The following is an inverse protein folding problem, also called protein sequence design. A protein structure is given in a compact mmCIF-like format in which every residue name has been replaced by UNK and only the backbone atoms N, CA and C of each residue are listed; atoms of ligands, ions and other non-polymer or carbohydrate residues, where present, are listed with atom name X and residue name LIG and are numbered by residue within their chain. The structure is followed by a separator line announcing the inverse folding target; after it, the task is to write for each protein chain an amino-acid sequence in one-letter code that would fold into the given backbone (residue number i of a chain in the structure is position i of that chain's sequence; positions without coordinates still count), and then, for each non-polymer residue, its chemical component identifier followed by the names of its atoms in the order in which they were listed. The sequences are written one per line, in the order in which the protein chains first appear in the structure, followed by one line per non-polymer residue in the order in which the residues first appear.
data_IF_126522056294
#
_entry.id   IF_126522056294
#
_cell.length_a   1.000
_cell.length_b   1.000
_cell.length_c   1.000
_cell.angle_alpha   90.00
_cell.angle_beta   90.00
_cell.angle_gamma   90.00
#
_symmetry.space_group_name_H-M   'P 1'
#
loop_
_entity.id
_entity.type
_entity.pdbx_description
1 polymer ?
#
# COMPACT_ATOMS: atom_id res chain seq x y z
N UNK A 1 19.62 -44.33 1.35
CA UNK A 1 20.10 -43.98 -0.07
C UNK A 1 21.04 -42.99 0.30
N UNK A 2 21.87 -42.27 0.37
CA UNK A 2 22.45 -41.07 0.40
C UNK A 2 22.88 -40.17 -0.86
N UNK A 3 22.18 -39.26 -1.49
CA UNK A 3 22.35 -38.34 -2.25
C UNK A 3 23.73 -38.12 -2.25
N UNK A 4 24.18 -38.83 -3.55
CA UNK A 4 25.80 -38.95 -3.88
C UNK A 4 25.60 -37.59 -4.29
N UNK A 5 26.23 -36.32 -3.99
CA UNK A 5 26.19 -35.08 -4.31
C UNK A 5 26.81 -34.79 -5.89
N UNK A 6 26.24 -35.26 -6.94
CA UNK A 6 26.74 -35.61 -8.34
C UNK A 6 27.55 -34.11 -8.88
N UNK A 7 26.83 -33.24 -8.28
CA UNK A 7 27.54 -31.51 -8.74
C UNK A 7 28.94 -31.32 -8.51
N UNK A 8 29.12 -31.49 -6.79
CA UNK A 8 30.43 -31.26 -6.25
C UNK A 8 31.60 -31.63 -7.56
N UNK A 9 31.11 -33.24 -7.67
CA UNK A 9 32.28 -33.74 -8.09
C UNK A 9 32.35 -33.18 -9.59
N UNK A 10 31.16 -32.86 -9.98
CA UNK A 10 31.48 -32.21 -12.07
C UNK A 10 32.00 -31.10 -11.66
N UNK A 11 31.87 -30.37 -10.73
CA UNK A 11 32.59 -29.05 -10.17
C UNK A 11 34.25 -29.11 -10.17
N UNK A 12 34.53 -30.18 -9.68
CA UNK A 12 36.14 -30.50 -9.27
C UNK A 12 36.64 -31.19 -10.58
N UNK A 13 35.81 -31.85 -11.72
CA UNK A 13 35.87 -32.32 -12.74
C UNK A 13 36.31 -31.40 -13.94
N UNK A 14 35.44 -30.05 -14.06
CA UNK A 14 35.56 -28.88 -14.88
C UNK A 14 37.19 -27.99 -14.34
N UNK A 15 37.27 -28.04 -13.02
CA UNK A 15 38.22 -27.31 -12.27
C UNK A 15 39.67 -27.83 -12.87
N UNK A 16 39.41 -29.26 -12.66
CA UNK A 16 40.82 -30.70 -13.45
C UNK A 16 41.22 -30.08 -14.85
N UNK A 17 39.92 -29.88 -15.60
CA UNK A 17 40.35 -29.58 -16.97
C UNK A 17 40.60 -28.50 -17.78
N UNK A 18 39.96 -27.72 -16.62
CA UNK A 18 40.80 -26.06 -17.03
C UNK A 18 42.25 -26.40 -16.46
N UNK A 19 42.41 -26.61 -15.39
CA UNK A 19 43.96 -26.49 -15.02
C UNK A 19 45.21 -27.85 -15.75
N UNK A 20 44.53 -28.55 -16.07
CA UNK A 20 45.57 -30.03 -17.46
C UNK A 20 44.97 -29.44 -18.63
N UNK A 21 45.74 -28.76 -19.21
CA UNK A 21 44.95 -28.57 -20.89
C UNK A 21 45.29 -30.44 -21.83
N UNK A 22 46.40 -31.24 -21.08
CA UNK A 22 46.17 -32.64 -21.73
C UNK A 22 44.82 -33.49 -21.13
N UNK A 23 44.07 -33.06 -19.80
CA UNK A 23 43.09 -33.89 -19.76
C UNK A 23 41.89 -33.74 -20.42
N UNK A 24 41.11 -35.05 -21.35
CA UNK A 24 40.26 -34.93 -21.76
C UNK A 24 39.19 -35.29 -20.88
N UNK A 25 37.74 -34.38 -21.52
CA UNK A 25 36.66 -34.88 -21.03
C UNK A 25 36.33 -36.14 -20.21
N UNK A 26 36.30 -37.47 -21.35
CA UNK A 26 36.06 -38.59 -21.01
C UNK A 26 37.47 -39.21 -19.90
N UNK A 27 38.48 -38.37 -19.86
CA UNK A 27 39.10 -39.07 -18.86
C UNK A 27 38.37 -38.40 -17.46
N UNK A 28 38.42 -36.88 -17.69
CA UNK A 28 37.90 -36.19 -16.10
C UNK A 28 36.81 -36.73 -15.76
N UNK A 29 35.74 -36.93 -16.45
CA UNK A 29 34.71 -38.03 -16.23
C UNK A 29 34.78 -39.46 -15.36
N UNK A 30 35.39 -40.09 -16.16
CA UNK A 30 36.12 -41.19 -15.44
C UNK A 30 36.69 -41.07 -13.87
N UNK A 31 37.95 -40.57 -13.96
CA UNK A 31 38.85 -40.13 -12.60
C UNK A 31 37.40 -39.45 -11.33
N UNK A 32 36.64 -38.84 -11.51
CA UNK A 32 35.53 -38.01 -10.70
C UNK A 32 34.61 -38.75 -10.37
N UNK A 33 34.40 -39.84 -11.76
CA UNK A 33 33.46 -40.89 -11.49
C UNK A 33 31.86 -40.17 -11.82
N UNK A 34 31.84 -39.64 -12.51
CA UNK A 34 31.30 -38.72 -13.29
C UNK A 34 30.42 -38.88 -14.12
N UNK A 35 29.17 -38.52 -14.84
CA UNK A 35 28.62 -38.92 -16.07
C UNK A 35 29.00 -38.06 -17.39
N UNK A 36 29.88 -38.58 -18.53
CA UNK A 36 30.48 -37.43 -19.30
C UNK A 36 29.41 -36.56 -20.07
N UNK A 37 28.32 -36.91 -20.09
CA UNK A 37 27.33 -35.72 -20.85
C UNK A 37 26.79 -34.82 -19.87
N UNK A 38 26.62 -35.45 -18.76
CA UNK A 38 26.30 -34.19 -17.83
C UNK A 38 27.81 -33.12 -17.54
N UNK A 39 29.08 -33.33 -17.63
CA UNK A 39 30.07 -32.98 -17.45
C UNK A 39 30.39 -32.20 -18.73
N UNK A 40 29.89 -32.47 -20.01
CA UNK A 40 29.82 -31.38 -20.95
C UNK A 40 28.96 -30.93 -21.27
N UNK A 41 27.91 -30.90 -20.95
CA UNK A 41 26.68 -30.06 -20.77
C UNK A 41 27.11 -28.66 -19.56
N UNK A 42 27.65 -29.43 -18.42
CA UNK A 42 28.48 -27.88 -17.21
C UNK A 42 29.03 -27.33 -18.10
N UNK A 43 30.43 -27.89 -18.77
CA UNK A 43 31.29 -27.04 -19.78
C UNK A 43 30.78 -26.22 -20.40
N UNK A 44 29.70 -26.26 -21.08
CA UNK A 44 29.07 -25.46 -22.31
C UNK A 44 28.36 -24.54 -21.32
N UNK A 45 28.39 -24.52 -20.21
CA UNK A 45 27.41 -23.11 -19.31
C UNK A 45 26.08 -24.06 -18.93
N UNK A 46 25.64 -25.12 -19.21
CA UNK A 46 24.48 -25.61 -19.02
C UNK A 46 23.91 -25.76 -17.67
N UNK A 47 23.46 -25.11 -16.80
CA UNK A 47 23.30 -25.54 -15.32
C UNK A 47 22.66 -26.49 -15.09
N UNK A 48 22.39 -27.34 -14.07
CA UNK A 48 21.10 -28.74 -13.55
C UNK A 48 20.03 -28.11 -13.23
N UNK A 49 19.01 -28.93 -13.57
CA UNK A 49 17.74 -28.91 -13.10
C UNK A 49 17.69 -27.97 -11.80
N UNK A 50 18.40 -28.77 -10.85
CA UNK A 50 18.38 -27.99 -9.24
C UNK A 50 18.81 -26.62 -9.30
N UNK A 51 19.55 -25.94 -10.38
CA UNK A 51 20.28 -24.20 -10.11
C UNK A 51 19.35 -23.43 -11.26
N UNK A 52 18.85 -24.27 -12.41
CA UNK A 52 17.95 -23.67 -13.13
C UNK A 52 16.99 -23.20 -12.58
N UNK A 53 16.59 -21.74 -13.06
CA UNK A 53 15.22 -20.78 -12.39
C UNK A 53 14.38 -21.37 -13.93
N UNK A 54 13.00 -22.41 -13.15
CA UNK A 54 12.21 -22.35 -13.97
C UNK A 54 11.82 -21.31 -15.17
N UNK A 55 11.50 -21.75 -16.21
CA UNK A 55 10.89 -20.89 -17.31
C UNK A 55 9.64 -20.03 -16.91
N UNK A 56 9.37 -20.77 -16.20
CA UNK A 56 7.66 -20.20 -15.09
C UNK A 56 7.92 -19.48 -13.91
N UNK A 57 8.67 -18.82 -13.46
CA UNK A 57 9.59 -17.64 -12.73
C UNK A 57 10.06 -16.67 -13.23
N UNK A 58 8.92 -16.01 -13.52
CA UNK A 58 9.15 -14.76 -13.92
C UNK A 58 9.94 -13.34 -13.49
N UNK A 59 9.92 -13.65 -11.86
CA UNK A 59 10.95 -12.55 -10.98
C UNK A 59 11.99 -13.80 -10.49
N UNK A 60 12.94 -12.81 -10.51
CA UNK A 60 14.35 -13.16 -9.49
C UNK A 60 14.06 -13.43 -7.83
N UNK A 61 15.32 -13.87 -7.42
CA UNK A 61 14.97 -14.31 -6.10
C UNK A 61 15.36 -12.49 -5.36
N UNK A 62 16.22 -11.79 -6.19
CA UNK A 62 15.96 -10.53 -5.47
C UNK A 62 14.64 -10.13 -5.34
N UNK A 63 14.21 -9.35 -6.71
CA UNK A 63 13.22 -8.75 -7.00
C UNK A 63 11.94 -9.85 -5.94
N UNK A 64 11.72 -11.05 -5.78
CA UNK A 64 10.80 -11.34 -5.11
C UNK A 64 11.12 -11.22 -3.31
N UNK A 65 12.26 -11.24 -3.25
CA UNK A 65 13.05 -10.61 -1.72
C UNK A 65 12.22 -9.34 -1.45
N UNK A 66 12.47 -8.28 -2.38
CA UNK A 66 11.90 -7.08 -2.51
C UNK A 66 10.54 -7.01 -2.25
N UNK A 67 9.78 -7.41 -3.12
CA UNK A 67 8.28 -7.61 -2.51
C UNK A 67 8.24 -8.27 -1.16
N UNK A 68 8.63 -9.18 -0.41
CA UNK A 68 8.56 -9.74 0.85
C UNK A 68 9.22 -9.17 1.61
N UNK A 69 9.78 -7.77 1.71
CA UNK A 69 10.36 -6.53 2.30
C UNK A 69 9.51 -5.77 2.36
N UNK A 70 9.04 -5.64 1.24
CA UNK A 70 7.63 -4.72 1.02
C UNK A 70 6.36 -4.86 1.86
N UNK A 71 6.17 -6.09 1.77
CA UNK A 71 4.86 -6.64 2.22
C UNK A 71 4.77 -6.57 3.88
N UNK A 72 6.14 -6.98 4.29
CA UNK A 72 5.85 -6.67 5.65
C UNK A 72 6.27 -5.17 6.43
N UNK A 73 6.72 -4.57 5.65
CA UNK A 73 7.03 -3.28 6.00
C UNK A 73 5.46 -2.71 5.89
N UNK A 74 4.49 -3.22 5.13
CA UNK A 74 3.28 -2.25 5.09
C UNK A 74 2.20 -3.22 6.06
N UNK A 75 2.64 -4.59 6.01
CA UNK A 75 1.76 -4.87 7.58
C UNK A 75 2.40 -4.37 8.84
N UNK A 76 3.62 -4.07 8.62
CA UNK A 76 4.34 -2.79 10.56
C UNK A 76 3.74 -2.16 10.10
N UNK A 77 3.10 -1.51 9.21
CA UNK A 77 2.60 -0.25 9.66
C UNK A 77 0.97 -0.37 9.59
N UNK A 78 0.60 -1.36 9.53
CA UNK A 78 -0.88 -1.63 9.74
C UNK A 78 -1.55 -1.81 8.50
N UNK A 79 -0.76 -2.21 7.18
CA UNK A 79 -1.49 -2.05 5.93
C UNK A 79 -1.26 -3.25 5.49
N UNK A 80 -1.75 -4.30 5.34
CA UNK A 80 -1.30 -5.63 5.10
C UNK A 80 -2.34 -5.86 3.86
N UNK A 81 -1.03 -6.24 2.55
CA UNK A 81 -1.64 -5.73 0.85
C UNK A 81 -2.47 -7.07 0.52
N UNK A 82 -3.63 -7.19 0.27
CA UNK A 82 -4.45 -8.00 -0.61
C UNK A 82 -3.91 -8.76 -1.96
N UNK A 83 -3.63 -9.91 -2.26
CA UNK A 83 -3.25 -10.51 -2.83
C UNK A 83 -3.25 -9.87 -4.98
N UNK A 84 -3.85 -8.86 -4.94
CA UNK A 84 -4.32 -8.51 -5.67
C UNK A 84 -3.27 -6.81 -5.74
N UNK A 85 -2.69 -5.96 -5.06
CA UNK A 85 -1.23 -5.65 -4.76
C UNK A 85 -0.58 -6.39 -4.59
N UNK A 86 -0.34 -7.45 -4.03
CA UNK A 86 1.23 -8.19 -4.65
C UNK A 86 1.25 -8.86 -5.75
N UNK A 87 -0.19 -9.02 -6.28
CA UNK A 87 0.28 -8.90 -8.01
C UNK A 87 0.96 -7.59 -9.06
N UNK A 88 0.10 -6.31 -8.33
CA UNK A 88 0.56 -4.91 -8.91
C UNK A 88 1.90 -4.74 -8.69
N UNK A 89 2.25 -5.17 -7.32
CA UNK A 89 4.11 -4.98 -6.99
C UNK A 89 4.85 -5.51 -8.34
N UNK A 90 4.57 -7.07 -8.36
CA UNK A 90 5.13 -7.89 -9.05
C UNK A 90 5.17 -7.51 -10.77
N UNK A 91 4.22 -6.84 -11.26
CA UNK A 91 3.57 -6.64 -12.43
C UNK A 91 4.24 -4.77 -12.50
N UNK A 92 4.76 -4.19 -12.05
CA UNK A 92 5.75 -2.97 -11.60
C UNK A 92 6.78 -3.36 -12.68
N UNK A 93 7.56 -4.26 -11.24
CA UNK A 93 9.18 -4.64 -11.74
C UNK A 93 9.01 -5.00 -13.40
N UNK A 94 8.15 -5.92 -13.61
CA UNK A 94 7.83 -6.54 -14.99
C UNK A 94 8.00 -5.25 -15.79
N UNK A 95 7.18 -4.47 -15.36
CA UNK A 95 6.72 -3.08 -16.43
C UNK A 95 8.10 -2.54 -16.64
N UNK A 96 9.14 -1.95 -15.45
CA UNK A 96 10.27 -1.76 -15.57
C UNK A 96 11.26 -2.60 -16.70
N UNK A 97 10.41 -3.76 -17.08
CA UNK A 97 11.85 -4.26 -17.57
C UNK A 97 11.16 -5.00 -19.24
N UNK A 98 9.96 -4.15 -19.49
CA UNK A 98 9.06 -4.41 -20.67
C UNK A 98 8.71 -5.47 -20.46
N UNK A 99 8.22 -6.43 -19.66
CA UNK A 99 8.18 -8.29 -19.29
C UNK A 99 6.83 -7.97 -19.22
N UNK A 100 5.98 -9.16 -19.54
CA UNK A 100 4.86 -9.48 -19.50
C UNK A 100 4.10 -9.72 -18.56
N UNK A 101 2.61 -9.06 -17.83
CA UNK A 101 2.56 -9.39 -16.27
C UNK A 101 2.24 -11.05 -15.93
N UNK A 102 2.40 -10.70 -14.81
CA UNK A 102 2.11 -11.98 -14.13
C UNK A 102 0.70 -12.78 -14.27
N UNK A 103 0.36 -14.02 -14.23
CA UNK A 103 -0.70 -14.74 -14.23
C UNK A 103 -1.52 -14.64 -13.05
N UNK A 104 -3.16 -15.03 -13.49
CA UNK A 104 -3.83 -15.06 -12.29
C UNK A 104 -3.82 -15.40 -10.77
N UNK A 105 -2.53 -16.40 -10.98
CA UNK A 105 -2.42 -17.86 -9.36
C UNK A 105 -0.74 -17.19 -8.77
N UNK A 106 -0.27 -16.24 -9.70
CA UNK A 106 0.65 -16.12 -9.37
C UNK A 106 1.20 -15.43 -8.07
N UNK A 107 0.33 -14.76 -7.48
CA UNK A 107 0.04 -13.87 -6.09
C UNK A 107 -0.33 -14.81 -5.07
N UNK A 108 -1.31 -15.66 -4.91
CA UNK A 108 -1.55 -16.88 -4.77
C UNK A 108 0.16 -17.92 -4.14
N UNK A 109 0.43 -18.27 -5.30
CA UNK A 109 1.63 -19.09 -5.59
C UNK A 109 2.66 -18.58 -4.76
N UNK A 110 3.45 -17.03 -4.86
CA UNK A 110 4.22 -16.56 -4.28
C UNK A 110 4.07 -16.81 -2.89
N UNK A 111 3.06 -16.03 -1.95
CA UNK A 111 2.21 -16.41 -1.01
C UNK A 111 3.03 -17.63 -0.33
N UNK A 112 2.51 -18.72 -1.14
CA UNK A 112 2.67 -20.08 -0.11
C UNK A 112 4.15 -20.89 -0.42
N UNK A 113 4.87 -20.51 -1.23
CA UNK A 113 6.09 -20.68 -1.36
C UNK A 113 6.90 -19.94 -0.53
N UNK A 114 7.14 -18.73 0.07
CA UNK A 114 7.45 -17.94 1.04
C UNK A 114 7.03 -17.93 2.38
N UNK A 115 7.54 -18.79 3.33
CA UNK A 115 7.10 -19.13 4.74
C UNK A 115 6.94 -18.13 5.66
N UNK A 116 7.67 -17.22 4.95
CA UNK A 116 7.21 -15.21 6.08
C UNK A 116 5.88 -15.14 5.55
N UNK A 117 5.14 -15.48 4.85
CA UNK A 117 3.71 -14.76 4.53
C UNK A 117 2.79 -15.89 4.60
N UNK A 118 1.57 -15.14 5.36
CA UNK A 118 0.34 -15.94 5.50
C UNK A 118 -0.67 -15.43 4.80
N UNK A 119 -1.40 -15.52 4.05
CA UNK A 119 -2.61 -15.30 4.06
C UNK A 119 -3.72 -15.47 5.02
N UNK A 120 -4.55 -14.81 5.64
CA UNK A 120 -5.63 -14.39 6.62
C UNK A 120 -6.71 -13.82 6.02
N UNK A 121 -8.02 -14.13 6.81
CA UNK A 121 -8.88 -13.45 6.60
C UNK A 121 -9.08 -12.54 7.45
N UNK A 122 -9.29 -11.22 6.97
CA UNK A 122 -9.93 -10.39 7.92
C UNK A 122 -11.07 -10.01 8.39
N UNK A 123 -11.32 -9.93 9.39
CA UNK A 123 -13.05 -9.79 9.84
C UNK A 123 -13.71 -8.42 9.92
N UNK A 124 -14.84 -8.36 9.01
CA UNK A 124 -15.43 -7.52 9.48
C UNK A 124 -16.09 -7.38 10.54
N UNK A 125 -15.12 -5.84 11.23
CA UNK A 125 -15.66 -5.58 12.51
C UNK A 125 -17.21 -4.83 13.00
N UNK A 126 -18.05 -5.16 13.45
CA UNK A 126 -19.61 -4.71 13.31
C UNK A 126 -19.35 -3.04 14.42
N UNK A 127 -19.57 -2.30 14.24
CA UNK A 127 -19.50 -1.25 14.77
C UNK A 127 -20.11 -1.12 16.64
N UNK A 128 -21.07 -2.15 17.16
CA UNK A 128 -21.78 -2.09 18.00
C UNK A 128 -20.86 -2.97 19.03
N UNK A 129 -19.38 -3.38 18.25
CA UNK A 129 -18.22 -3.90 19.54
C UNK A 129 -17.35 -2.70 19.73
N UNK A 130 -17.07 -1.28 18.94
CA UNK A 130 -17.01 -0.29 19.26
C UNK A 130 -16.44 -0.19 21.10
N UNK A 131 -17.56 -0.12 21.53
CA UNK A 131 -17.66 -0.04 23.26
C UNK A 131 -16.53 -0.76 23.96
N UNK A 132 -16.26 -1.78 23.38
CA UNK A 132 -15.18 -3.03 24.41
C UNK A 132 -14.12 -2.82 23.38
N UNK A 133 -12.92 -2.40 23.77
CA UNK A 133 -11.50 -1.94 23.03
C UNK A 133 -11.21 -2.60 24.06
N UNK A 134 -10.05 -3.70 22.80
CA UNK A 134 -8.83 -4.86 24.09
C UNK A 134 -8.30 -3.67 24.65
N UNK A 135 -7.71 -3.08 25.78
CA UNK A 135 -6.57 -2.31 26.39
C UNK A 135 -5.12 -2.77 25.39
N UNK A 136 -4.79 -4.09 25.54
CA UNK A 136 -3.70 -4.33 24.59
C UNK A 136 -3.27 -4.64 22.86
N UNK A 137 -4.27 -4.03 22.20
CA UNK A 137 -4.96 -3.94 20.74
C UNK A 137 -4.38 -1.88 21.00
N UNK A 138 -4.98 -1.47 21.76
CA UNK A 138 -4.76 -0.38 21.49
C UNK A 138 -3.00 0.31 22.17
N UNK A 139 -3.02 0.19 23.06
CA UNK A 139 -1.82 0.12 23.63
C UNK A 139 -0.25 -0.23 22.79
N UNK A 140 -0.63 -1.27 22.09
CA UNK A 140 0.55 -1.28 21.07
C UNK A 140 0.23 -1.15 19.87
N UNK A 141 -0.71 -0.14 19.25
CA UNK A 141 -0.82 0.55 18.39
C UNK A 141 0.31 2.36 19.06
N UNK A 142 -0.23 2.81 20.07
CA UNK A 142 0.26 3.90 20.66
C UNK A 142 1.87 3.57 20.68
N UNK A 143 2.40 2.88 21.23
CA UNK A 143 3.59 2.06 20.79
C UNK A 143 4.29 1.78 19.55
N UNK A 144 3.32 1.26 18.67
CA UNK A 144 4.15 1.44 17.40
C UNK A 144 4.42 3.11 16.84
N UNK A 145 3.21 4.28 17.31
CA UNK A 145 3.25 5.57 17.02
C UNK A 145 4.38 5.74 17.42
N UNK A 146 5.05 6.02 18.77
CA UNK A 146 5.82 5.76 19.72
C UNK A 146 7.63 6.01 19.16
N UNK A 147 7.63 4.12 19.05
CA UNK A 147 8.53 3.92 18.16
C UNK A 147 8.46 4.50 16.92
N UNK A 148 7.90 4.83 16.01
CA UNK A 148 8.03 5.26 14.83
C UNK A 148 8.62 6.64 15.02
N UNK A 149 7.88 7.61 15.75
CA UNK A 149 8.24 8.86 16.08
C UNK A 149 9.99 8.51 16.21
N UNK A 150 10.65 7.95 17.20
CA UNK A 150 11.86 7.63 17.94
C UNK A 150 12.32 7.13 16.90
N UNK A 151 12.25 6.23 15.81
CA UNK A 151 12.78 5.81 15.17
C UNK A 151 13.36 7.19 13.91
N UNK A 152 12.66 7.58 13.36
CA UNK A 152 12.46 8.73 12.27
C UNK A 152 12.67 9.75 12.98
N UNK A 153 12.71 9.92 13.97
CA UNK A 153 12.85 11.90 14.76
C UNK A 153 11.88 12.52 14.38
N UNK A 154 10.60 12.19 14.80
CA UNK A 154 9.61 13.04 13.96
C UNK A 154 9.42 13.99 15.38
N UNK A 155 9.03 14.94 14.73
CA UNK A 155 8.65 16.55 15.75
C UNK A 155 6.89 16.60 15.58
N UNK A 156 6.26 16.48 17.05
CA UNK A 156 5.34 16.91 16.93
C UNK A 156 4.12 17.76 16.17
N UNK A 157 4.80 18.98 15.09
CA UNK A 157 4.67 19.56 14.00
C UNK A 157 4.52 18.99 13.05
N UNK A 158 5.17 17.83 12.81
CA UNK A 158 5.33 17.02 11.33
C UNK A 158 4.41 15.65 11.89
N UNK A 159 3.74 15.66 12.52
CA UNK A 159 2.47 14.54 12.75
C UNK A 159 1.34 15.18 12.75
N UNK A 160 0.50 14.24 10.97
CA UNK A 160 -0.53 14.93 10.83
C UNK A 160 -1.65 13.50 11.11
N UNK A 161 -2.81 13.74 11.85
CA UNK A 161 -3.92 12.92 11.68
C UNK A 161 -4.79 13.63 10.42
N UNK A 162 -5.49 12.71 9.09
CA UNK A 162 -5.97 12.56 8.48
C UNK A 162 -7.70 12.23 8.69
N UNK A 163 -8.59 12.79 8.14
CA UNK A 163 -9.65 12.47 8.06
C UNK A 163 -10.88 13.16 6.83
N UNK A 164 -11.86 12.22 6.41
CA UNK A 164 -13.01 12.61 5.15
C UNK A 164 -14.25 12.78 5.89
N UNK A 165 -15.08 13.66 5.62
CA UNK A 165 -16.31 13.99 6.25
C UNK A 165 -17.05 14.11 5.42
N UNK A 166 -18.29 13.02 4.43
CA UNK A 166 -19.22 13.32 3.67
C UNK A 166 -20.58 14.34 3.91
N UNK A 167 -20.76 15.14 3.06
CA UNK A 167 -21.99 15.96 3.26
C UNK A 167 -22.72 15.69 2.17
N UNK A 168 -24.11 15.17 2.57
CA UNK A 168 -25.09 14.85 1.21
C UNK A 168 -25.82 16.38 1.01
N UNK A 169 -25.96 17.23 -0.03
CA UNK A 169 -26.70 17.90 -0.33
C UNK A 169 -27.98 17.88 -0.57
N UNK A 170 -28.76 18.75 0.08
CA UNK A 170 -30.28 18.49 -0.14
C UNK A 170 -31.20 17.56 0.91
N UNK A 171 -29.98 17.21 2.14
CA UNK A 171 -30.87 16.38 3.23
C UNK A 171 -31.32 17.46 4.30
N UNK A 172 -32.74 17.72 4.83
CA UNK A 172 -32.58 18.28 5.92
C UNK A 172 -32.48 17.80 7.03
N UNK A 173 -31.88 17.65 7.85
CA UNK A 173 -31.83 16.67 8.78
C UNK A 173 -33.12 17.07 10.07
N UNK A 174 -33.83 15.81 10.34
CA UNK A 174 -34.75 16.13 10.96
C UNK A 174 -34.42 17.29 12.48
N UNK A 175 -35.36 18.13 12.84
CA UNK A 175 -34.88 19.33 13.49
C UNK A 175 -36.33 19.88 14.37
N UNK A 176 -36.42 20.09 15.49
CA UNK A 176 -37.26 20.46 16.02
C UNK A 176 -38.28 22.12 15.74
N UNK A 177 -39.11 22.16 15.34
CA UNK A 177 -39.86 23.25 14.55
C UNK A 177 -40.61 23.59 15.91
N UNK A 178 -40.84 24.83 16.24
CA UNK A 178 -42.23 25.42 16.34
C UNK A 178 -43.40 25.66 15.87
N UNK A 179 -44.52 25.48 16.02
CA UNK A 179 -45.86 25.14 15.02
C UNK A 179 -47.05 25.96 15.92
N UNK A 180 -47.80 26.03 14.86
CA UNK A 180 -49.17 26.55 15.83
C UNK A 180 -49.68 25.44 16.47
N UNK A 181 -50.05 25.80 17.28
CA UNK A 181 -50.64 24.67 18.68
C UNK A 181 -51.80 23.77 17.54
N UNK A 182 -52.79 24.54 16.60
CA UNK A 182 -53.91 23.93 15.95
C UNK A 182 -53.66 22.58 14.92
N UNK A 183 -52.32 22.84 14.36
CA UNK A 183 -51.64 21.97 12.81
C UNK A 183 -51.54 20.69 13.32
N UNK A 184 -52.57 20.29 12.38
CA UNK A 184 -52.67 18.60 12.68
C UNK A 184 -51.31 18.42 11.69
N UNK A 185 -50.75 17.39 12.03
CA UNK A 185 -49.26 16.87 11.88
C UNK A 185 -47.98 17.43 11.12
N UNK A 186 -46.78 16.53 11.17
CA UNK A 186 -45.91 16.84 10.96
C UNK A 186 -45.35 17.81 10.40
N UNK A 187 -44.70 19.11 10.77
CA UNK A 187 -44.45 19.82 9.30
C UNK A 187 -43.29 19.06 8.46
N UNK A 188 -43.92 19.28 6.56
CA UNK A 188 -43.53 18.61 5.80
C UNK A 188 -42.43 19.62 5.21
N UNK A 189 -40.88 19.98 4.94
CA UNK A 189 -40.33 20.34 4.76
C UNK A 189 -40.26 19.95 3.06
N UNK A 190 -39.50 20.55 2.19
CA UNK A 190 -39.66 19.97 0.82
C UNK A 190 -38.36 19.53 0.49
N UNK A 191 -37.40 18.81 0.44
CA UNK A 191 -36.57 18.75 -0.08
C UNK A 191 -35.86 18.75 -1.26
N UNK A 192 -34.82 19.26 -1.31
CA UNK A 192 -34.66 19.34 -3.13
C UNK A 192 -34.12 18.06 -3.42
N UNK A 193 -34.60 17.98 -4.92
CA UNK A 193 -34.25 16.53 -5.32
C UNK A 193 -33.01 15.94 -6.04
N UNK A 194 -32.11 17.22 -5.83
CA UNK A 194 -30.62 16.77 -5.39
C UNK A 194 -29.94 16.00 -4.41
N UNK A 195 -29.13 14.99 -4.40
CA UNK A 195 -28.96 14.63 -3.87
C UNK A 195 -27.35 14.09 -3.95
N UNK A 196 -26.68 15.25 -4.26
CA UNK A 196 -24.88 15.10 -4.57
C UNK A 196 -24.31 14.73 -3.20
N UNK A 197 -23.18 14.17 -3.22
CA UNK A 197 -22.01 14.11 -1.91
C UNK A 197 -21.37 14.83 -2.14
N UNK A 198 -20.88 15.68 -1.05
CA UNK A 198 -19.29 16.29 -1.53
C UNK A 198 -18.87 15.87 -0.07
N UNK A 199 -17.54 15.30 -0.37
CA UNK A 199 -16.13 14.91 0.47
C UNK A 199 -15.79 16.04 1.02
N UNK A 200 -15.20 16.02 2.37
CA UNK A 200 -14.48 17.48 2.50
C UNK A 200 -13.02 16.47 3.16
N UNK A 201 -12.14 17.04 2.88
CA UNK A 201 -11.26 15.70 3.33
C UNK A 201 -10.05 17.34 4.01
N UNK A 202 -9.67 16.57 5.74
CA UNK A 202 -8.53 17.68 5.93
C UNK A 202 -7.95 16.85 6.79
N UNK A 203 -6.82 17.77 7.26
CA UNK A 203 -5.26 17.24 8.06
C UNK A 203 -4.92 18.13 8.96
N UNK A 204 -4.87 18.18 9.85
CA UNK A 204 -4.70 18.51 11.59
C UNK A 204 -3.20 18.20 12.23
N UNK A 205 -2.31 18.92 12.50
CA UNK A 205 -0.94 18.15 13.02
C UNK A 205 -1.32 18.20 14.49
N UNK A 206 -0.20 17.63 15.41
CA UNK A 206 -0.56 17.61 16.89
C UNK A 206 -0.17 18.53 17.83
N UNK A 207 0.19 19.86 16.52
CA UNK A 207 -0.15 21.13 17.30
C UNK A 207 -1.41 21.90 17.15
N UNK A 208 -2.57 21.48 16.64
CA UNK A 208 -3.89 21.78 15.99
C UNK A 208 -3.33 22.37 14.70
N UNK A 209 -2.67 22.72 14.07
CA UNK A 209 -2.72 23.44 12.66
C UNK A 209 -3.43 22.69 11.65
N UNK A 210 -4.69 22.85 11.06
CA UNK A 210 -4.71 22.58 9.73
C UNK A 210 -4.21 23.14 8.54
N UNK A 211 -4.37 22.10 7.18
CA UNK A 211 -4.02 22.04 6.31
C UNK A 211 -5.15 22.60 5.29
N UNK A 212 -5.24 23.65 4.15
CA UNK A 212 -6.10 23.58 3.29
C UNK A 212 -7.16 22.30 2.81
N UNK A 213 -8.36 23.04 3.09
CA UNK A 213 -9.60 21.81 2.66
C UNK A 213 -8.92 21.35 1.85
N UNK A 214 -9.59 19.75 1.04
CA UNK A 214 -9.50 18.81 -0.80
C UNK A 214 -11.12 19.00 -0.67
N UNK A 215 -12.01 19.22 -1.63
CA UNK A 215 -13.29 19.31 -1.64
C UNK A 215 -13.20 18.07 -2.88
N UNK A 216 -13.77 16.86 -2.42
CA UNK A 216 -14.49 16.22 -3.60
C UNK A 216 -15.92 15.92 -3.57
N UNK A 217 -16.47 16.49 -5.27
CA UNK A 217 -17.48 16.98 -5.81
C UNK A 217 -18.22 15.87 -6.39
N UNK A 218 -19.56 15.44 -6.00
CA UNK A 218 -19.67 14.56 -7.29
C UNK A 218 -20.06 15.19 -8.41
N UNK A 219 -19.18 14.75 -9.60
CA UNK A 219 -19.29 15.57 -10.98
C UNK A 219 -18.33 14.96 -12.09
N UNK A 220 -18.60 15.27 -13.09
CA UNK A 220 -17.50 14.80 -14.34
C UNK A 220 -16.76 15.99 -14.59
N UNK A 221 -16.91 17.32 -14.57
CA UNK A 221 -16.49 18.38 -14.64
C UNK A 221 -16.56 19.55 -13.70
N UNK A 222 -15.01 20.20 -13.84
CA UNK A 222 -15.39 21.58 -12.65
C UNK A 222 -16.03 22.49 -13.26
N UNK A 223 -16.92 23.34 -12.48
CA UNK A 223 -17.54 24.54 -12.96
C UNK A 223 -17.43 25.68 -12.85
N UNK A 224 -16.90 26.48 -13.75
CA UNK A 224 -16.33 27.81 -13.24
C UNK A 224 -16.97 28.87 -12.14
N UNK A 225 -18.03 28.87 -12.14
CA UNK A 225 -18.63 29.40 -11.14
C UNK A 225 -18.14 29.09 -9.39
N UNK A 226 -17.28 27.71 -9.39
CA UNK A 226 -16.98 27.27 -8.20
C UNK A 226 -15.81 27.93 -7.84
N UNK A 227 -15.24 28.47 -8.68
CA UNK A 227 -13.76 29.65 -8.59
C UNK A 227 -14.03 31.09 -8.85
N UNK A 228 -15.05 31.46 -9.30
CA UNK A 228 -15.40 33.04 -9.67
C UNK A 228 -16.68 33.35 -8.83
N UNK A 229 -17.59 32.44 -8.38
CA UNK A 229 -18.66 33.43 -7.76
C UNK A 229 -18.90 32.51 -6.43
N UNK A 230 -17.73 31.72 -6.30
CA UNK A 230 -18.39 30.99 -4.67
C UNK A 230 -17.36 32.10 -3.96
N UNK A 231 -17.68 31.74 -2.59
CA UNK A 231 -16.80 32.56 -1.55
C UNK A 231 -15.47 31.67 -0.87
N UNK A 232 -15.15 30.36 -1.42
CA UNK A 232 -14.29 29.83 -0.74
C UNK A 232 -13.19 30.33 -0.80
N UNK A 233 -11.81 30.37 -0.28
CA UNK A 233 -10.56 30.68 -0.31
C UNK A 233 -10.03 29.93 -1.58
N UNK A 234 -9.27 31.02 -2.29
CA UNK A 234 -8.62 30.34 -3.66
C UNK A 234 -7.14 29.12 -3.01
N UNK A 235 -7.00 28.97 -1.95
CA UNK A 235 -6.21 27.82 -1.67
C UNK A 235 -6.22 26.92 -1.32
N UNK A 236 -7.85 26.53 -1.53
CA UNK A 236 -8.79 25.30 -1.16
C UNK A 236 -8.58 24.53 -2.66
N UNK A 237 -8.35 22.90 -2.40
CA UNK A 237 -8.32 22.38 -3.36
C UNK A 237 -9.79 22.08 -4.07
N UNK A 238 -10.37 21.42 -5.07
CA UNK A 238 -11.62 21.06 -5.48
C UNK A 238 -11.13 20.26 -6.51
N UNK A 239 -11.45 18.84 -6.47
CA UNK A 239 -11.35 17.70 -7.04
C UNK A 239 -13.21 16.77 -7.48
N UNK A 240 -12.87 16.74 -8.55
CA UNK A 240 -14.36 15.51 -9.00
C UNK A 240 -14.36 14.69 -8.94
N UNK A 241 -14.92 13.61 -8.85
CA UNK A 241 -15.71 12.20 -8.96
C UNK A 241 -16.79 11.83 -9.28
N UNK A 242 -17.10 10.72 -10.30
CA UNK A 242 -18.32 10.82 -10.30
C UNK A 242 -19.43 10.22 -9.69
N UNK A 243 -18.99 9.40 -8.50
CA UNK A 243 -20.23 9.56 -7.22
C UNK A 243 -19.58 10.07 -6.02
N UNK A 244 -18.86 11.13 -6.09
CA UNK A 244 -18.35 11.90 -4.56
C UNK A 244 -17.16 11.22 -3.96
N UNK A 245 -16.39 9.95 -4.07
CA UNK A 245 -15.63 9.43 -3.21
C UNK A 245 -14.92 9.52 -3.76
N UNK A 246 -13.73 9.09 -2.65
CA UNK A 246 -12.56 9.27 -2.88
C UNK A 246 -11.73 8.04 -3.58
N UNK A 247 -11.22 7.59 -4.91
CA UNK A 247 -10.73 6.57 -5.41
C UNK A 247 -8.91 6.40 -5.02
N UNK A 248 -8.10 5.76 -6.01
CA UNK A 248 -6.55 5.43 -5.55
C UNK A 248 -6.36 7.13 -6.33
N UNK A 249 -6.65 7.29 -7.27
CA UNK A 249 -6.32 9.10 -7.96
C UNK A 249 -6.51 10.09 -7.52
N UNK A 250 -7.20 10.70 -6.96
CA UNK A 250 -7.72 11.70 -5.70
C UNK A 250 -7.20 11.09 -4.41
N UNK A 251 -7.23 9.90 -4.15
CA UNK A 251 -6.01 9.99 -2.67
C UNK A 251 -4.48 10.59 -2.65
N UNK A 252 -3.82 9.89 -4.34
CA UNK A 252 -2.48 10.49 -4.84
C UNK A 252 -2.72 12.10 -4.80
N UNK A 253 -3.55 12.55 -5.75
CA UNK A 253 -3.91 13.70 -5.54
C UNK A 253 -3.87 14.76 -4.36
N UNK A 254 -4.82 14.01 -3.26
CA UNK A 254 -4.70 14.66 -2.18
C UNK A 254 -3.74 14.57 -1.07
N UNK A 255 -2.46 13.31 -1.53
CA UNK A 255 -1.18 13.45 -0.72
C UNK A 255 -0.47 14.49 -1.74
N UNK A 256 -0.76 14.78 -2.62
CA UNK A 256 0.61 15.81 -3.32
C UNK A 256 0.05 17.23 -2.92
N UNK A 257 -1.47 17.43 -2.09
CA UNK A 257 -1.71 18.59 -1.74
C UNK A 257 -1.46 18.71 -0.38
N UNK A 258 -1.61 17.78 0.22
CA UNK A 258 -0.59 17.29 1.52
C UNK A 258 0.32 17.97 1.64
N UNK A 259 1.72 17.27 0.61
CA UNK A 259 2.72 17.23 0.59
C UNK A 259 3.22 19.03 0.29
N UNK A 260 2.14 19.42 -0.31
CA UNK A 260 2.34 21.15 -1.12
C UNK A 260 2.37 22.09 0.45
N UNK A 261 1.31 21.93 1.33
CA UNK A 261 1.43 22.33 2.24
C UNK A 261 2.38 22.23 3.80
N UNK A 262 2.84 21.09 3.18
CA UNK A 262 3.40 20.61 5.07
C UNK A 262 5.25 20.70 4.35
N UNK A 263 5.53 19.78 3.39
CA UNK A 263 6.96 19.82 3.06
C UNK A 263 7.72 21.21 3.51
N UNK A 264 7.52 22.51 2.98
CA UNK A 264 8.36 23.56 3.48
C UNK A 264 8.11 23.91 4.99
N UNK A 265 6.90 23.91 5.80
CA UNK A 265 7.15 24.00 7.01
C UNK A 265 7.40 22.82 7.61
N UNK A 266 8.33 21.77 7.48
CA UNK A 266 8.40 20.40 8.23
C UNK A 266 9.98 20.99 8.63
N UNK A 267 9.70 20.63 9.93
CA UNK A 267 11.36 21.01 10.63
C UNK A 267 11.96 19.74 11.21
N UNK A 268 11.24 18.22 10.40
CA UNK A 268 12.35 17.11 10.60
C UNK A 268 12.16 17.20 9.36
N UNK A 269 13.43 15.63 9.38
CA UNK A 269 13.63 14.72 7.92
C UNK A 269 12.32 13.94 7.63
N UNK A 270 11.36 13.26 8.17
CA UNK A 270 10.04 12.86 7.94
C UNK A 270 8.76 13.49 8.64
N UNK A 271 7.83 13.62 8.00
CA UNK A 271 6.36 13.35 8.54
C UNK A 271 5.35 12.07 8.49
N UNK A 272 4.80 12.64 9.59
CA UNK A 272 4.27 11.04 10.40
C UNK A 272 2.72 11.78 9.77
N UNK A 273 2.14 10.71 9.07
CA UNK A 273 0.77 10.76 8.58
C UNK A 273 -0.03 9.59 8.94
N UNK A 274 -1.10 9.58 10.08
CA UNK A 274 -2.12 8.90 10.30
C UNK A 274 -2.99 9.08 9.29
N UNK A 275 -3.76 7.40 9.19
CA UNK A 275 -4.48 7.60 8.05
C UNK A 275 -6.12 6.51 8.59
N UNK A 276 -6.88 6.49 8.39
CA UNK A 276 -8.12 5.96 8.31
C UNK A 276 -7.67 4.59 7.33
N UNK A 277 -7.70 2.98 8.17
CA UNK A 277 -7.47 2.01 7.26
C UNK A 277 -8.75 1.89 6.12
N UNK A 278 -9.08 2.72 5.22
CA UNK A 278 -10.22 2.73 4.16
C UNK A 278 -9.02 2.44 3.12
N UNK A 279 -9.42 1.55 1.75
CA UNK A 279 -8.60 0.97 0.92
C UNK A 279 -8.33 1.90 0.07
N UNK A 280 -8.80 3.11 -0.12
CA UNK A 280 -8.37 3.67 -1.31
C UNK A 280 -6.86 4.65 -1.22
N UNK A 281 -6.25 4.16 0.24
CA UNK A 281 -5.41 5.23 0.67
C UNK A 281 -3.67 3.94 0.32
N UNK A 282 -4.25 2.63 -0.34
CA UNK A 282 -3.15 1.53 -0.40
C UNK A 282 -2.54 2.00 -1.54
N UNK A 283 -3.01 2.58 -2.44
CA UNK A 283 -2.45 2.49 -4.38
C UNK A 283 -1.01 2.14 -4.19
N UNK A 284 -0.05 1.61 -5.21
CA UNK A 284 1.32 1.51 -5.13
C UNK A 284 1.65 2.72 -5.36
N UNK A 285 1.42 3.76 -6.34
CA UNK A 285 1.67 5.11 -6.37
C UNK A 285 2.02 5.87 -5.11
N UNK A 286 0.93 5.66 -4.14
CA UNK A 286 0.81 6.54 -3.19
C UNK A 286 1.72 6.11 -2.58
N UNK A 287 2.17 4.40 -2.14
CA UNK A 287 3.35 4.37 -1.02
C UNK A 287 4.37 4.89 -1.59
N UNK A 288 4.50 4.65 -3.04
CA UNK A 288 5.92 5.47 -3.86
C UNK A 288 6.19 6.67 -3.42
N UNK A 289 5.20 7.73 -3.25
CA UNK A 289 4.96 9.23 -3.13
C UNK A 289 5.79 9.43 -1.92
N UNK A 290 4.92 8.65 -0.94
CA UNK A 290 4.91 8.87 0.23
C UNK A 290 6.76 8.51 0.45
N UNK A 291 7.12 7.44 -0.19
CA UNK A 291 8.63 7.03 0.48
C UNK A 291 9.44 8.07 -0.63
N UNK A 292 9.27 8.58 -1.61
CA UNK A 292 9.89 9.54 -2.34
C UNK A 292 9.93 10.66 -1.19
N UNK A 293 9.03 11.06 -0.60
CA UNK A 293 8.63 12.65 -0.06
C UNK A 293 9.11 12.59 1.22
N UNK A 294 9.53 11.52 2.43
CA UNK A 294 9.72 11.20 3.38
C UNK A 294 8.83 11.31 4.60
N UNK A 295 7.60 10.85 4.01
CA UNK A 295 5.91 10.90 4.32
C UNK A 295 6.15 9.37 4.72
N UNK A 296 5.81 8.80 6.32
CA UNK A 296 5.85 7.86 6.54
C UNK A 296 4.15 7.53 7.03
N UNK A 297 3.57 6.35 6.67
CA UNK A 297 2.23 6.25 7.12
C UNK A 297 1.85 5.45 8.28
N UNK A 298 1.08 5.64 8.99
CA UNK A 298 0.12 4.51 10.11
C UNK A 298 -0.96 4.44 9.52
N UNK A 299 -1.63 3.06 9.81
CA UNK A 299 -2.72 2.72 10.08
C UNK A 299 -3.67 3.02 10.93
N UNK A 300 -4.29 3.60 11.40
CA UNK A 300 -5.11 3.80 12.52
C UNK A 300 -6.60 3.04 12.49
N UNK A 301 -6.55 1.83 12.84
CA UNK A 301 -7.80 0.87 12.98
C UNK A 301 -9.40 2.45 12.89
N UNK A 302 -10.29 2.15 12.27
CA UNK A 302 -11.43 2.74 12.19
C UNK A 302 -12.02 2.75 13.64
N UNK A 303 -11.36 1.81 14.63
CA UNK A 303 -11.61 1.81 15.70
C UNK A 303 -11.93 2.69 16.96
N UNK A 304 -10.48 3.73 16.78
CA UNK A 304 -9.91 4.82 17.64
C UNK A 304 -10.70 6.09 16.89
N UNK A 305 -10.95 6.57 16.18
CA UNK A 305 -11.02 7.67 15.91
C UNK A 305 -12.21 8.40 16.13
N UNK A 306 -13.07 7.39 16.65
CA UNK A 306 -14.42 8.02 16.65
C UNK A 306 -15.28 8.36 18.34
N UNK A 307 -14.07 9.01 18.85
CA UNK A 307 -14.14 9.82 20.27
C UNK A 307 -14.09 11.04 20.01
N UNK A 308 -14.17 11.45 18.64
CA UNK A 308 -13.96 13.02 18.45
C UNK A 308 -15.57 13.57 18.01
#
# INVERSE_FOLDING_TARGET
MPEFNNEAHILLALRALQNNPKLTLRRAAKIYKVDPMKLWRRQQGILSRRDTTPKSRKLSDLEEQTIIQFIVDLDSRGFPPRLRGVEEMANRLLADRDASPVGKRWASNFVRRHKELKTRFFRKYDYQRAKCEDPTVIHNWFRLIENTIAKYGIRLDDIYNFDETGFMMGMIASGMVVTGAERRGRPKSVQPRNREWVTVIQAINAEGRAIQPFIVVAGQYHLANWYQESNLPGDWAIATSQNGWTDNEIGLEWLKHFDRYTAKRSNSRYRLLILDGHESHHSLGFEEYCKENKIITLSCSRRLMAEK
#
